data_IF_903653814614
#
_entry.id   IF_903653814614
#
_cell.length_a   1.000
_cell.length_b   1.000
_cell.length_c   1.000
_cell.angle_alpha   90.00
_cell.angle_beta   90.00
_cell.angle_gamma   90.00
#
_symmetry.space_group_name_H-M   'P 1'
#
loop_
_entity.id
_entity.type
_entity.pdbx_description
1 polymer ?
#
# COMPACT_ATOMS: atom_id res chain seq x y z
N UNK A 1 19.55 -3.32 -4.93
CA UNK A 1 18.48 -2.97 -4.32
C UNK A 1 17.27 -2.32 -5.27
N UNK A 2 17.45 -1.13 -5.54
CA UNK A 2 16.38 -0.37 -6.68
C UNK A 2 16.74 -0.70 -7.67
N UNK A 3 17.09 -2.02 -8.36
CA UNK A 3 16.80 -2.56 -9.78
C UNK A 3 15.82 -4.05 -9.45
N UNK A 4 16.07 -4.25 -8.24
CA UNK A 4 14.68 -6.06 -8.05
C UNK A 4 13.00 -5.68 -8.25
N UNK A 5 13.11 -4.18 -7.30
CA UNK A 5 11.68 -3.83 -7.50
C UNK A 5 11.48 -3.27 -8.66
N UNK A 6 12.48 -2.47 -9.88
CA UNK A 6 12.09 -2.46 -10.63
C UNK A 6 12.15 -3.05 -11.68
N UNK A 7 12.65 -4.66 -11.65
CA UNK A 7 12.11 -5.81 -12.26
C UNK A 7 11.29 -6.07 -11.62
N UNK A 8 10.81 -6.10 -10.71
CA UNK A 8 9.29 -6.80 -11.03
C UNK A 8 8.24 -5.96 -11.24
N UNK A 9 8.40 -4.65 -11.01
CA UNK A 9 7.24 -3.86 -11.74
C UNK A 9 7.78 -3.80 -12.85
N UNK A 10 9.15 -4.10 -13.70
CA UNK A 10 9.30 -4.06 -15.39
C UNK A 10 8.95 -5.46 -15.70
N UNK A 11 8.85 -6.76 -15.18
CA UNK A 11 8.27 -7.72 -15.41
C UNK A 11 6.70 -7.87 -15.52
N UNK A 12 6.30 -6.87 -14.40
CA UNK A 12 4.81 -6.75 -14.59
C UNK A 12 4.52 -5.94 -15.80
N UNK A 13 5.55 -4.95 -16.59
CA UNK A 13 5.18 -4.07 -17.58
C UNK A 13 5.66 -4.83 -18.67
N UNK A 14 6.56 -5.55 -19.12
CA UNK A 14 7.58 -6.26 -19.81
C UNK A 14 6.03 -7.54 -20.54
N UNK A 15 5.78 -7.70 -19.55
CA UNK A 15 5.07 -9.13 -19.97
C UNK A 15 3.27 -8.63 -20.26
N UNK A 16 3.26 -7.56 -20.58
CA UNK A 16 2.49 -6.47 -21.04
C UNK A 16 2.41 -6.06 -22.22
N UNK A 17 1.99 -6.51 -23.17
CA UNK A 17 1.63 -5.92 -24.85
C UNK A 17 1.04 -4.47 -24.82
N UNK A 18 0.98 -3.45 -23.64
CA UNK A 18 0.38 -2.31 -23.87
C UNK A 18 0.89 -1.43 -23.30
N UNK A 19 1.00 -0.33 -23.43
CA UNK A 19 1.70 1.26 -24.06
C UNK A 19 1.29 2.29 -22.63
N UNK A 20 0.44 1.41 -21.55
CA UNK A 20 0.26 2.69 -20.36
C UNK A 20 0.38 2.37 -19.35
N UNK A 21 1.35 3.67 -18.67
CA UNK A 21 1.62 3.03 -16.99
C UNK A 21 0.92 2.65 -16.41
N UNK A 22 0.84 1.98 -14.87
CA UNK A 22 -0.42 1.05 -14.25
C UNK A 22 -0.79 2.07 -13.57
N UNK A 23 -2.14 1.70 -13.54
CA UNK A 23 -3.24 1.89 -12.88
C UNK A 23 -3.41 1.76 -11.60
N UNK A 24 -2.93 2.48 -10.31
CA UNK A 24 -3.36 2.07 -8.84
C UNK A 24 -4.70 3.10 -8.57
N UNK A 25 -5.29 1.86 -7.77
CA UNK A 25 -6.88 2.82 -7.27
C UNK A 25 -6.66 1.83 -5.99
N UNK A 26 -7.13 3.37 -4.75
CA UNK A 26 -6.55 3.26 -3.95
C UNK A 26 -8.30 3.60 -3.13
N UNK A 27 -8.71 2.76 -1.72
CA UNK A 27 -10.12 2.42 -1.41
C UNK A 27 -9.59 3.35 -0.06
N UNK A 28 -10.50 4.20 0.57
CA UNK A 28 -10.86 4.65 1.54
C UNK A 28 -11.51 4.49 2.22
N UNK A 29 -12.25 4.30 3.69
CA UNK A 29 -13.50 3.75 4.08
C UNK A 29 -13.40 4.48 5.62
N UNK A 30 -13.86 5.21 5.79
CA UNK A 30 -14.58 5.64 7.47
C UNK A 30 -15.07 5.13 8.10
N UNK A 31 -14.89 4.85 8.70
CA UNK A 31 -15.75 3.79 10.02
C UNK A 31 -17.23 5.12 10.42
N UNK A 32 -18.49 4.28 10.11
CA UNK A 32 -19.33 5.41 10.97
C UNK A 32 -19.34 6.38 12.70
N UNK A 33 -18.37 5.23 12.98
CA UNK A 33 -18.71 5.15 15.08
C UNK A 33 -17.90 5.93 15.08
N UNK A 34 -16.60 6.85 14.27
CA UNK A 34 -15.71 7.57 14.83
C UNK A 34 -15.72 8.90 15.01
N UNK A 35 -15.20 9.62 15.71
CA UNK A 35 -15.76 10.90 16.05
C UNK A 35 -14.87 12.06 14.65
N UNK A 36 -15.50 13.15 14.89
CA UNK A 36 -14.93 14.10 14.07
C UNK A 36 -13.55 14.22 14.27
N UNK A 37 -12.78 13.84 14.94
CA UNK A 37 -11.13 14.16 14.96
C UNK A 37 -11.04 12.74 14.46
N UNK A 38 -11.29 11.77 14.60
CA UNK A 38 -10.95 10.02 14.85
C UNK A 38 -10.70 10.28 13.09
N UNK A 39 -11.96 11.04 12.59
CA UNK A 39 -12.14 10.79 10.87
C UNK A 39 -11.41 12.10 10.53
N UNK A 40 -11.15 13.01 10.47
CA UNK A 40 -9.34 13.73 10.02
C UNK A 40 -8.46 13.17 10.65
N UNK A 41 -7.90 12.35 11.73
CA UNK A 41 -7.27 11.37 11.79
C UNK A 41 -6.69 10.52 10.75
N UNK A 42 -7.81 10.01 10.87
CA UNK A 42 -7.85 8.45 9.74
C UNK A 42 -7.32 8.91 8.45
N UNK A 43 -8.08 10.11 7.83
CA UNK A 43 -7.79 10.72 6.14
C UNK A 43 -6.42 11.19 6.48
N UNK A 44 -5.70 11.92 7.17
CA UNK A 44 -4.53 12.20 6.99
C UNK A 44 -3.59 11.05 7.37
N UNK A 45 -3.60 10.12 8.00
CA UNK A 45 -3.02 8.98 7.53
C UNK A 45 -2.86 8.36 6.47
N UNK A 46 -4.20 8.39 5.57
CA UNK A 46 -4.13 7.75 5.07
C UNK A 46 -3.37 8.05 3.24
N UNK A 47 -3.66 10.10 3.36
CA UNK A 47 -2.65 11.26 2.55
C UNK A 47 -1.40 11.10 2.83
N UNK A 48 -0.96 10.89 4.02
CA UNK A 48 0.74 10.56 4.21
C UNK A 48 1.07 8.58 3.21
N UNK A 49 -0.23 8.28 3.21
CA UNK A 49 0.77 6.88 3.08
C UNK A 49 0.87 7.02 1.24
N UNK A 50 -0.29 7.52 1.27
CA UNK A 50 -0.48 7.73 -0.50
C UNK A 50 1.25 8.91 -0.56
N UNK A 51 1.09 9.71 -0.38
CA UNK A 51 2.30 10.54 -0.74
C UNK A 51 3.45 9.75 -0.77
N UNK A 52 3.57 9.04 0.62
CA UNK A 52 4.38 8.31 0.54
C UNK A 52 4.96 6.90 -0.20
N UNK A 53 3.83 6.10 -1.06
CA UNK A 53 4.00 5.46 -2.11
C UNK A 53 4.39 6.21 -3.42
N UNK A 54 3.46 6.87 -3.80
CA UNK A 54 3.99 8.48 -5.11
C UNK A 54 5.55 8.91 -4.82
N UNK A 55 5.88 9.02 -3.24
CA UNK A 55 7.43 9.33 -3.89
C UNK A 55 7.91 8.06 -3.82
N UNK A 56 7.42 6.93 -4.10
CA UNK A 56 8.35 5.51 -4.54
C UNK A 56 7.97 5.05 -6.13
N UNK A 57 7.37 5.95 -6.65
CA UNK A 57 7.30 5.94 -7.72
C UNK A 57 5.42 5.80 -8.08
N UNK A 58 4.93 5.54 -7.46
CA UNK A 58 3.42 5.00 -7.74
C UNK A 58 2.97 6.01 -8.27
N UNK A 59 2.08 6.02 -9.83
CA UNK A 59 1.53 6.89 -10.45
C UNK A 59 0.05 6.55 -10.81
N UNK A 60 -0.97 7.45 -11.44
CA UNK A 60 -2.26 7.10 -11.49
C UNK A 60 -2.98 6.35 -10.32
N UNK A 61 -3.05 7.06 -9.70
CA UNK A 61 -3.52 6.63 -7.96
C UNK A 61 -4.78 7.54 -8.14
N UNK A 62 -6.06 6.36 -8.10
CA UNK A 62 -7.32 6.92 -7.42
C UNK A 62 -7.69 6.72 -6.38
N UNK A 63 -8.09 7.43 -5.38
CA UNK A 63 -8.74 7.65 -4.01
C UNK A 63 -10.21 6.90 -4.26
N UNK A 64 -10.72 6.00 -3.56
CA UNK A 64 -12.25 6.08 -3.68
C UNK A 64 -12.76 6.17 -2.15
N UNK A 65 -13.82 6.81 -1.48
CA UNK A 65 -14.65 6.70 -0.80
C UNK A 65 -16.19 6.22 -0.32
N UNK A 66 -16.84 6.30 0.06
CA UNK A 66 -18.09 5.84 0.09
C UNK A 66 -19.20 6.64 -0.69
N UNK A 67 -18.90 7.62 -1.55
CA UNK A 67 -19.58 8.22 -2.43
C UNK A 67 -19.02 8.27 -3.87
N UNK A 68 -18.47 7.53 -3.67
CA UNK A 68 -16.68 6.91 -4.77
C UNK A 68 -15.87 7.66 -5.34
N UNK A 69 -15.05 7.83 -6.60
CA UNK A 69 -14.16 8.59 -6.67
C UNK A 69 -14.08 9.87 -6.13
N UNK A 70 -12.62 10.31 -5.57
CA UNK A 70 -12.48 11.24 -5.43
C UNK A 70 -11.53 12.46 -6.62
N UNK A 71 -12.22 12.97 -7.26
CA UNK A 71 -11.57 14.21 -7.87
C UNK A 71 -11.91 15.51 -7.59
N UNK A 72 -10.76 16.17 -8.49
CA UNK A 72 -10.40 17.77 -8.32
C UNK A 72 -11.81 18.44 -8.88
N UNK A 73 -12.46 19.00 -8.13
CA UNK A 73 -14.24 19.74 -8.35
C UNK A 73 -15.12 18.80 -7.68
N UNK A 74 -15.12 17.75 -7.15
CA UNK A 74 -16.04 17.07 -6.96
C UNK A 74 -16.70 18.02 -5.18
N UNK A 75 -18.15 17.92 -5.50
CA UNK A 75 -18.87 18.69 -4.27
C UNK A 75 -19.20 17.55 -2.84
N UNK A 76 -18.42 18.27 -1.78
CA UNK A 76 -18.50 17.63 -0.63
C UNK A 76 -17.31 17.16 -0.26
N UNK A 77 -16.16 17.53 -0.93
CA UNK A 77 -14.88 16.83 -0.38
C UNK A 77 -14.60 17.71 1.03
N UNK A 78 -13.77 17.24 2.02
CA UNK A 78 -13.03 17.65 3.21
C UNK A 78 -12.15 18.77 2.67
N UNK A 79 -11.18 19.48 3.36
CA UNK A 79 -9.62 19.89 2.84
C UNK A 79 -8.55 19.40 2.10
N UNK A 80 -8.29 17.89 3.37
CA UNK A 80 -7.54 17.06 3.15
C UNK A 80 -7.65 16.58 1.60
N UNK A 81 -9.15 15.86 1.21
CA UNK A 81 -9.54 14.82 -0.10
C UNK A 81 -9.59 16.05 -1.24
N UNK A 82 -9.72 17.31 -0.87
CA UNK A 82 -9.46 18.30 -1.93
C UNK A 82 -8.08 18.36 -2.35
N UNK A 83 -7.08 18.23 -1.21
CA UNK A 83 -5.66 18.56 -1.71
C UNK A 83 -5.26 17.22 -2.37
N UNK A 84 -5.85 15.68 -2.35
CA UNK A 84 -5.27 14.58 -2.57
C UNK A 84 -6.00 14.88 -3.79
N UNK A 85 -7.06 15.52 -4.27
CA UNK A 85 -7.75 14.77 -5.75
C UNK A 85 -7.20 16.29 -6.49
N UNK A 86 -5.79 17.00 -5.80
CA UNK A 86 -5.04 17.60 -7.00
C UNK A 86 -3.85 16.94 -7.51
N UNK A 87 -3.42 15.57 -6.44
CA UNK A 87 -2.17 15.09 -6.97
C UNK A 87 -2.65 13.40 -7.32
N UNK A 88 -3.97 13.37 -6.96
CA UNK A 88 -4.38 11.92 -7.68
C UNK A 88 -5.36 11.69 -8.47
N UNK A 89 -5.65 10.74 -9.10
CA UNK A 89 -6.85 10.88 -10.34
C UNK A 89 -6.85 11.90 -11.18
N UNK A 90 -5.63 12.25 -12.24
CA UNK A 90 -5.50 13.11 -12.92
C UNK A 90 -6.13 13.09 -14.70
N UNK A 91 -6.97 12.21 -14.36
CA UNK A 91 -8.02 12.01 -15.32
C UNK A 91 -9.33 12.26 -15.06
N UNK A 92 -9.36 12.38 -13.80
CA UNK A 92 -10.91 13.08 -13.26
C UNK A 92 -11.79 12.16 -13.70
N UNK A 93 -11.31 10.55 -13.07
CA UNK A 93 -12.57 9.64 -13.40
C UNK A 93 -13.60 9.50 -12.12
N UNK A 94 -14.70 9.68 -12.55
CA UNK A 94 -15.84 9.32 -11.61
C UNK A 94 -16.50 8.12 -11.74
N UNK A 95 -17.47 7.89 -10.84
CA UNK A 95 -17.89 6.63 -10.41
C UNK A 95 -17.68 5.94 -9.09
N UNK A 96 -18.64 4.78 -9.08
CA UNK A 96 -18.72 4.53 -7.63
C UNK A 96 -16.80 3.15 -7.68
N UNK A 97 -16.49 2.73 -6.55
CA UNK A 97 -15.26 2.02 -6.62
C UNK A 97 -15.27 0.76 -7.99
N UNK A 98 -16.70 0.07 -8.16
CA UNK A 98 -16.67 -0.66 -9.25
C UNK A 98 -16.92 -0.12 -10.83
N UNK A 99 -16.97 1.20 -10.78
CA UNK A 99 -17.12 1.71 -12.26
C UNK A 99 -15.57 2.04 -12.56
N UNK A 100 -14.64 2.62 -11.11
CA UNK A 100 -12.98 3.15 -11.13
C UNK A 100 -12.30 2.17 -11.11
N UNK A 101 -12.42 0.94 -10.80
CA UNK A 101 -12.11 -0.13 -10.45
C UNK A 101 -11.27 -0.69 -11.56
N UNK A 102 -12.34 -0.51 -12.63
CA UNK A 102 -11.96 -1.77 -13.90
C UNK A 102 -10.62 -0.94 -15.09
N UNK A 103 -9.65 -1.93 -15.05
CA UNK A 103 -8.66 -1.81 -15.97
C UNK A 103 -7.61 -1.69 -14.86
N UNK A 104 -7.54 -1.95 -13.49
CA UNK A 104 -6.81 -1.44 -11.83
C UNK A 104 -6.22 -2.60 -11.70
N UNK A 105 -4.08 -2.20 -11.74
CA UNK A 105 -3.76 -3.11 -11.97
C UNK A 105 -3.32 -3.52 -9.78
N UNK A 106 -3.81 -2.50 -9.25
CA UNK A 106 -3.44 -2.96 -7.76
C UNK A 106 -4.75 -2.39 -6.91
N UNK A 107 -5.23 -2.74 -6.14
CA UNK A 107 -6.28 -2.40 -5.08
C UNK A 107 -5.30 -2.52 -3.48
N UNK A 108 -5.95 -1.28 -3.12
CA UNK A 108 -5.54 -1.45 -1.75
C UNK A 108 -6.22 -1.09 -0.87
N UNK A 109 -7.28 -2.24 -0.14
CA UNK A 109 -8.31 -1.72 0.66
C UNK A 109 -7.84 -1.38 2.16
N UNK A 110 -8.42 -0.05 2.82
CA UNK A 110 -8.06 -0.04 3.92
C UNK A 110 -9.51 0.43 4.61
N UNK A 111 -10.37 -0.03 4.42
CA UNK A 111 -11.68 0.09 4.30
C UNK A 111 -12.68 -0.56 5.51
N UNK A 112 -13.21 -1.21 4.76
CA UNK A 112 -14.59 -2.57 5.54
C UNK A 112 -14.54 -3.70 4.82
N UNK A 113 -15.54 -4.93 5.69
CA UNK A 113 -15.44 -6.13 5.21
C UNK A 113 -16.48 -6.44 3.97
N UNK A 114 -15.78 -7.12 2.87
CA UNK A 114 -16.65 -7.40 1.62
C UNK A 114 -17.14 -5.69 0.96
N UNK A 115 -16.46 -4.80 0.90
CA UNK A 115 -15.74 -3.88 0.19
C UNK A 115 -15.58 -4.43 -1.64
N UNK A 116 -14.78 -5.30 -1.72
CA UNK A 116 -14.60 -5.62 -2.87
C UNK A 116 -15.17 -7.32 -3.54
N UNK A 117 -16.20 -6.78 -4.40
CA UNK A 117 -16.57 -8.45 -4.89
C UNK A 117 -15.61 -9.36 -5.76
N UNK A 118 -15.83 -10.25 -6.22
CA UNK A 118 -15.24 -11.10 -6.99
C UNK A 118 -15.69 -10.31 -8.55
N UNK A 119 -16.82 -9.76 -8.96
CA UNK A 119 -16.71 -9.26 -9.66
C UNK A 119 -16.07 -8.00 -10.36
N UNK A 120 -15.87 -6.98 -9.77
CA UNK A 120 -14.75 -6.19 -9.43
C UNK A 120 -13.41 -7.03 -9.66
N UNK A 121 -12.78 -7.65 -8.80
CA UNK A 121 -11.62 -8.06 -9.34
C UNK A 121 -11.91 -8.70 -11.15
N UNK A 122 -12.51 -9.63 -11.53
CA UNK A 122 -13.05 -9.93 -12.43
C UNK A 122 -12.74 -8.89 -13.66
N UNK A 123 -12.81 -7.66 -13.48
CA UNK A 123 -13.03 -6.21 -14.01
C UNK A 123 -11.36 -5.49 -14.15
N UNK A 124 -10.76 -5.82 -13.39
CA UNK A 124 -9.26 -5.56 -12.89
C UNK A 124 -8.67 -5.97 -14.11
N UNK A 125 -7.65 -5.05 -14.07
CA UNK A 125 -6.29 -5.29 -15.35
C UNK A 125 -5.90 -7.14 -14.96
N UNK A 126 -5.28 -7.56 -16.44
CA UNK A 126 -4.75 -9.41 -16.13
C UNK A 126 -3.81 -9.02 -14.65
N UNK A 127 -3.78 -10.48 -14.45
CA UNK A 127 -3.12 -10.85 -13.06
C UNK A 127 -3.18 -9.20 -11.87
N UNK A 128 -3.94 -9.04 -11.33
CA UNK A 128 -4.23 -7.84 -10.22
C UNK A 128 -3.22 -8.05 -9.23
N UNK A 129 -2.93 -7.47 -8.52
CA UNK A 129 -2.23 -7.41 -6.85
C UNK A 129 -2.93 -6.70 -6.19
N UNK A 130 -3.77 -7.25 -5.24
CA UNK A 130 -4.78 -7.18 -4.07
C UNK A 130 -4.24 -7.05 -2.34
N UNK A 131 -4.26 -5.84 -1.96
CA UNK A 131 -3.93 -5.82 -0.62
C UNK A 131 -5.32 -5.47 0.08
N UNK A 132 -5.71 -6.59 0.64
CA UNK A 132 -7.03 -6.18 1.80
C UNK A 132 -6.74 -6.66 3.07
N UNK A 133 -6.63 -4.99 3.56
CA UNK A 133 -6.54 -4.50 5.03
C UNK A 133 -7.05 -4.00 5.65
N UNK A 134 -8.27 -4.67 5.84
CA UNK A 134 -9.42 -4.14 6.62
C UNK A 134 -9.52 -5.18 7.44
N UNK A 135 -9.84 -4.86 8.95
CA UNK A 135 -9.30 -5.94 10.27
C UNK A 135 -10.49 -5.88 10.87
N UNK A 136 -11.15 -7.10 11.47
CA UNK A 136 -10.67 -8.58 11.70
C UNK A 136 -11.10 -9.09 10.16
N UNK A 137 -11.96 -8.36 9.42
CA UNK A 137 -12.20 -9.06 7.73
C UNK A 137 -11.89 -8.35 7.12
N UNK A 138 -11.46 -8.97 6.11
CA UNK A 138 -11.09 -8.37 4.56
C UNK A 138 -11.73 -7.50 4.45
N UNK A 139 -11.68 -6.67 2.79
CA UNK A 139 -12.45 -6.25 1.94
C UNK A 139 -12.65 -7.34 1.00
N UNK A 140 -12.20 -8.21 1.03
CA UNK A 140 -12.26 -9.61 0.54
C UNK A 140 -11.71 -10.79 1.01
N UNK A 141 -12.09 -11.70 1.01
CA UNK A 141 -10.77 -13.43 1.57
C UNK A 141 -9.84 -13.25 0.35
N UNK A 142 -8.83 -14.11 0.52
CA UNK A 142 -7.89 -14.53 -0.75
C UNK A 142 -7.91 -15.44 -1.85
N UNK A 143 -8.99 -16.21 -1.31
CA UNK A 143 -9.56 -17.33 -1.98
C UNK A 143 -10.70 -16.93 -2.84
N UNK A 144 -11.79 -16.08 -2.53
CA UNK A 144 -12.23 -15.21 -3.25
C UNK A 144 -11.66 -14.68 -4.14
N UNK A 145 -10.66 -13.72 -3.98
CA UNK A 145 -10.27 -13.00 -4.83
C UNK A 145 -9.07 -13.74 -6.15
N UNK A 146 -8.65 -14.79 -5.52
CA UNK A 146 -7.84 -15.27 -6.03
C UNK A 146 -8.93 -16.04 -7.20
N UNK A 147 -9.97 -16.80 -6.53
CA UNK A 147 -11.03 -17.60 -7.78
C UNK A 147 -11.89 -16.35 -8.65
N UNK A 148 -11.19 -15.42 -8.59
CA UNK A 148 -11.76 -14.41 -9.45
C UNK A 148 -10.83 -13.60 -10.28
N UNK A 149 -9.26 -14.51 -9.96
CA UNK A 149 -8.41 -14.26 -10.68
C UNK A 149 -7.03 -13.29 -10.36
N UNK A 150 -6.87 -12.71 -9.07
CA UNK A 150 -5.99 -12.21 -8.96
C UNK A 150 -4.77 -12.62 -8.55
N UNK A 151 -3.54 -12.77 -8.91
CA UNK A 151 -2.37 -13.02 -8.85
C UNK A 151 -2.04 -13.43 -7.48
N UNK A 152 -1.33 -12.03 -6.41
CA UNK A 152 -1.34 -11.74 -5.54
C UNK A 152 -2.29 -11.01 -4.88
N UNK A 153 -2.50 -11.93 -3.42
CA UNK A 153 -3.74 -11.05 -2.64
C UNK A 153 -2.78 -11.24 -1.17
N UNK A 154 -2.54 -10.24 -0.66
CA UNK A 154 -2.31 -9.94 0.98
C UNK A 154 -3.50 -9.30 2.03
N UNK A 155 -3.56 -10.30 3.01
CA UNK A 155 -4.46 -9.17 3.87
C UNK A 155 -3.23 -8.97 5.22
N UNK A 156 -4.13 -8.54 6.26
CA UNK A 156 -4.12 -8.20 7.61
C UNK A 156 -3.76 -9.85 8.57
N UNK A 157 -4.31 -10.97 8.32
CA UNK A 157 -4.43 -11.94 9.20
C UNK A 157 -3.46 -13.04 9.02
N UNK A 158 -3.24 -13.82 10.00
CA UNK A 158 -2.46 -14.87 10.20
C UNK A 158 -2.54 -16.06 9.31
N UNK A 159 -3.89 -16.27 9.15
CA UNK A 159 -4.22 -17.61 8.46
C UNK A 159 -4.19 -17.72 6.91
N UNK A 160 -3.61 -16.38 6.68
CA UNK A 160 -3.43 -16.70 4.92
C UNK A 160 -1.95 -16.29 4.85
N UNK A 161 -1.50 -16.51 3.26
CA UNK A 161 -0.17 -15.81 2.90
C UNK A 161 -0.02 -14.91 2.97
N UNK A 162 1.04 -13.88 2.70
CA UNK A 162 1.75 -12.87 2.53
C UNK A 162 0.66 -11.57 3.45
N UNK A 163 0.81 -12.30 5.04
CA UNK A 163 0.58 -11.34 6.22
C UNK A 163 1.13 -9.63 6.20
N UNK A 164 0.35 -9.18 6.00
CA UNK A 164 0.43 -7.69 6.32
C UNK A 164 0.68 -7.55 7.75
N UNK A 165 1.42 -7.02 8.49
CA UNK A 165 1.88 -7.11 10.07
C UNK A 165 3.11 -6.05 10.53
N UNK A 166 2.10 -5.21 11.12
CA UNK A 166 3.22 -3.82 11.92
C UNK A 166 4.18 -5.07 12.29
N UNK A 167 4.34 -5.97 13.07
CA UNK A 167 5.68 -6.99 14.01
C UNK A 167 6.50 -6.86 12.59
N UNK A 168 6.41 -7.09 11.53
CA UNK A 168 7.44 -6.93 10.33
C UNK A 168 8.33 -5.37 10.47
N UNK A 169 7.89 -4.68 10.75
CA UNK A 169 8.35 -3.13 10.98
C UNK A 169 9.05 -2.76 12.23
N UNK A 170 8.15 -2.51 13.22
CA UNK A 170 8.01 -1.56 14.30
C UNK A 170 9.28 -2.23 15.28
N UNK A 171 9.57 -3.59 15.39
CA UNK A 171 10.53 -3.52 16.21
C UNK A 171 12.39 -2.85 15.71
N UNK A 172 12.12 -3.54 14.49
CA UNK A 172 13.72 -3.08 13.45
C UNK A 172 13.48 -1.28 13.71
N UNK A 173 12.41 -0.94 12.95
CA UNK A 173 12.04 0.66 12.89
C UNK A 173 12.81 1.65 14.07
N UNK A 174 11.93 1.34 15.51
CA UNK A 174 12.35 1.59 16.56
C UNK A 174 14.08 1.75 16.98
N UNK A 175 14.24 0.35 16.99
CA UNK A 175 15.68 -0.31 17.00
C UNK A 175 16.47 0.84 16.84
N UNK A 176 16.40 0.99 15.17
CA UNK A 176 17.15 1.72 13.93
C UNK A 176 17.02 3.03 14.20
N UNK A 177 16.08 3.65 15.25
CA UNK A 177 15.90 5.46 15.83
C UNK A 177 17.17 4.92 16.75
N UNK A 178 16.46 3.99 17.57
CA UNK A 178 17.51 4.31 18.85
C UNK A 178 18.81 4.27 18.71
N UNK A 179 19.47 3.47 18.04
CA UNK A 179 20.78 3.12 17.42
C UNK A 179 21.27 4.52 16.81
N UNK A 180 20.51 5.41 15.81
CA UNK A 180 21.04 6.54 15.22
C UNK A 180 20.75 7.37 16.21
N UNK A 181 19.94 7.54 17.53
CA UNK A 181 19.50 8.25 18.53
C UNK A 181 18.75 9.62 17.64
N UNK A 182 18.50 9.19 16.48
CA UNK A 182 17.44 10.00 15.80
C UNK A 182 16.42 10.85 16.14
N UNK A 183 16.39 11.90 15.95
CA UNK A 183 15.75 13.42 16.13
C UNK A 183 14.11 13.36 15.64
N UNK A 184 14.05 12.39 14.65
CA UNK A 184 12.54 12.28 13.90
C UNK A 184 12.09 10.96 13.24
N UNK A 185 11.64 10.40 12.64
CA UNK A 185 11.05 9.24 11.80
C UNK A 185 10.59 9.83 10.77
N UNK A 186 11.18 10.26 9.81
CA UNK A 186 11.22 10.79 8.68
C UNK A 186 10.51 9.87 7.34
N UNK A 187 10.41 10.26 6.18
CA UNK A 187 10.08 9.75 5.05
C UNK A 187 11.07 8.90 4.53
N UNK A 188 12.29 9.34 4.58
CA UNK A 188 13.23 8.60 4.12
C UNK A 188 13.51 7.32 4.89
N UNK A 189 13.17 7.28 5.91
CA UNK A 189 13.73 5.91 7.23
C UNK A 189 12.42 4.78 7.21
N UNK A 190 11.13 5.63 6.96
CA UNK A 190 10.37 4.17 6.28
C UNK A 190 10.49 3.87 5.12
N UNK A 191 10.23 4.29 4.09
CA UNK A 191 11.11 3.91 2.67
C UNK A 191 11.89 2.81 3.43
N UNK A 192 13.17 3.16 3.63
CA UNK A 192 14.17 2.43 4.00
C UNK A 192 14.10 1.16 4.77
N UNK A 193 13.38 1.14 5.72
CA UNK A 193 12.05 0.02 6.52
C UNK A 193 11.30 -1.20 5.13
N UNK A 194 10.95 0.02 4.24
CA UNK A 194 9.70 -0.73 3.58
C UNK A 194 10.74 -1.89 2.62
N UNK A 195 12.15 -1.51 2.07
CA UNK A 195 13.05 -1.65 0.64
C UNK A 195 13.66 -2.90 2.26
N UNK A 196 14.38 -2.39 2.94
CA UNK A 196 14.50 -4.41 3.85
C UNK A 196 13.73 -5.24 4.00
N UNK A 197 12.63 -5.00 4.40
CA UNK A 197 11.50 -5.92 4.53
C UNK A 197 11.62 -6.44 2.97
N UNK A 198 11.54 -6.39 2.36
CA UNK A 198 10.91 -6.22 0.70
C UNK A 198 12.36 -7.00 0.44
N UNK A 199 13.54 -6.70 0.48
CA UNK A 199 14.53 -7.38 -0.05
C UNK A 199 14.99 -8.30 1.19
N UNK A 200 14.24 -8.97 1.51
CA UNK A 200 14.94 -10.49 2.82
C UNK A 200 14.06 -11.35 1.98
N UNK A 201 12.90 -11.09 1.30
CA UNK A 201 12.86 -11.83 0.39
C UNK A 201 13.68 -12.17 -1.59
N UNK A 202 14.73 -13.26 -1.50
CA UNK A 202 15.54 -13.62 -2.54
C UNK A 202 14.59 -14.11 -3.85
N UNK A 203 15.15 -13.37 -4.54
CA UNK A 203 14.26 -13.60 -6.30
C UNK A 203 13.72 -15.16 -6.17
N UNK A 204 14.82 -16.37 -5.96
CA UNK A 204 14.34 -17.65 -5.46
C UNK A 204 13.26 -17.98 -5.35
N UNK A 205 12.89 -17.23 -4.08
CA UNK A 205 11.75 -17.44 -2.93
C UNK A 205 10.37 -16.58 -3.33
N UNK A 206 10.37 -15.23 -4.04
CA UNK A 206 9.68 -14.83 -4.36
C UNK A 206 8.25 -15.65 -5.13
N UNK A 207 7.28 -15.56 -4.69
CA UNK A 207 6.42 -16.19 -5.23
C UNK A 207 4.61 -15.76 -4.67
N UNK A 208 3.73 -15.99 -5.93
CA UNK A 208 2.39 -15.54 -5.42
C UNK A 208 1.69 -15.42 -4.28
N UNK A 209 2.36 -16.62 -3.26
CA UNK A 209 2.60 -16.57 -2.26
C UNK A 209 2.80 -16.03 -0.69
N UNK A 210 4.60 -15.78 -1.56
CA UNK A 210 5.70 -15.63 -0.12
C UNK A 210 5.89 -14.20 -0.92
N UNK A 211 5.67 -13.02 -0.72
CA UNK A 211 5.88 -11.96 -1.32
C UNK A 211 6.55 -10.97 -0.27
N UNK A 212 6.12 -11.69 0.76
CA UNK A 212 6.78 -10.88 2.26
C UNK A 212 7.34 -12.14 2.98
N UNK A 213 8.44 -11.41 4.08
CA UNK A 213 8.86 -12.58 5.18
C UNK A 213 7.33 -12.83 6.10
N UNK A 214 7.79 -14.12 6.58
CA UNK A 214 6.94 -14.55 7.59
C UNK A 214 6.75 -13.35 9.07
N UNK A 215 5.93 -13.60 9.63
CA UNK A 215 5.74 -12.13 10.75
C UNK A 215 6.54 -12.31 11.88
N UNK A 216 7.27 -13.70 11.90
CA UNK A 216 8.38 -14.24 12.93
C UNK A 216 10.02 -14.55 12.77
N UNK A 217 10.29 -13.91 11.30
CA UNK A 217 11.18 -14.03 10.52
C UNK A 217 12.20 -13.19 11.21
N UNK A 218 13.61 -14.21 11.99
CA UNK A 218 14.31 -13.59 13.03
C UNK A 218 15.61 -12.15 12.07
N UNK A 219 15.52 -12.37 11.02
CA UNK A 219 16.02 -11.51 9.68
C UNK A 219 15.44 -10.00 9.72
N UNK A 220 14.09 -10.09 9.93
CA UNK A 220 13.45 -8.98 9.83
C UNK A 220 13.98 -7.64 10.86
N UNK A 221 14.11 -7.77 11.98
CA UNK A 221 14.37 -7.13 12.93
C UNK A 221 15.59 -6.07 12.73
N UNK A 222 16.38 -6.94 12.47
CA UNK A 222 18.27 -6.33 12.35
C UNK A 222 18.37 -5.90 10.97
N UNK A 223 17.63 -6.40 10.10
CA UNK A 223 17.73 -5.59 8.55
C UNK A 223 16.89 -4.80 8.53
N UNK A 224 16.28 -4.13 9.16
CA UNK A 224 15.13 -2.85 9.21
C UNK A 224 16.00 -2.12 10.08
N UNK A 225 16.61 -2.23 10.72
CA UNK A 225 16.89 -1.44 12.19
C UNK A 225 17.98 -0.92 11.82
N UNK A 226 19.15 -1.53 10.29
CA UNK A 226 20.24 -0.82 9.74
C UNK A 226 19.73 -0.23 8.75
N UNK A 227 18.64 -0.47 8.00
CA UNK A 227 18.50 0.60 6.94
C UNK A 227 18.15 1.65 7.89
N UNK A 228 17.05 1.22 8.74
CA UNK A 228 16.63 2.85 9.65
C UNK A 228 18.03 3.32 10.14
N UNK A 229 18.54 3.16 10.62
CA UNK A 229 19.71 3.97 11.32
C UNK A 229 20.64 4.77 10.36
N UNK A 230 20.81 3.85 9.55
CA UNK A 230 21.60 4.09 7.99
C UNK A 230 21.09 5.43 6.70
N UNK A 231 20.03 5.22 7.20
CA UNK A 231 18.47 6.70 6.49
C UNK A 231 18.47 7.69 7.44
N UNK A 232 18.48 7.76 8.55
CA UNK A 232 18.78 8.85 9.99
C UNK A 232 20.00 9.77 9.78
N UNK A 233 20.77 8.86 9.38
CA UNK A 233 22.26 9.65 9.35
C UNK A 233 22.36 10.02 7.50
N UNK A 234 22.07 9.12 7.12
CA UNK A 234 21.97 9.99 5.54
C UNK A 234 20.91 11.08 5.33
N UNK A 235 19.80 11.28 5.77
CA UNK A 235 18.70 12.39 6.05
C UNK A 235 18.90 13.21 7.06
N UNK A 236 20.28 13.69 8.20
CA UNK A 236 20.35 13.93 9.07
C UNK A 236 19.75 14.63 10.23
N UNK A 237 18.82 13.23 10.10
CA UNK A 237 17.94 13.30 11.74
C UNK A 237 19.04 12.62 12.67
N UNK A 238 20.15 11.57 12.55
CA UNK A 238 20.89 11.27 13.50
C UNK A 238 21.69 12.06 14.43
N UNK A 239 21.76 11.50 15.73
CA UNK A 239 22.72 12.42 16.46
C UNK A 239 23.81 11.62 16.64
N UNK A 240 23.95 10.12 16.16
CA UNK A 240 25.33 9.86 16.22
C UNK A 240 25.64 8.83 15.02
#
# INVERSE_FOLDING_TARGET
MEKEWKKLIDEVENNRSYSSEPNFKFVDFIREKSTIEDKRAIVQEVERRIKLLMSMGLKNVIMTDRKGAIYEGREGLNPIKEEMAKITNFNKEKGTLAEVIKGADIFIGVSAPGTLTQDMVRTMAKDPIIFACANPVPEIFPDEAKAAGAAVVSTGRSDYPNQVNNVLCFPGLFRGVLDARASDVNDEMKVAAAYAIAGLVSDEELTAEYILPAAFDPRVKDAVAKAVAEAARKSGVARI
#
